data_IF_995260026540
#
_entry.id   IF_995260026540
#
_cell.length_a   1.000
_cell.length_b   1.000
_cell.length_c   1.000
_cell.angle_alpha   90.00
_cell.angle_beta   90.00
_cell.angle_gamma   90.00
#
_symmetry.space_group_name_H-M   'P 1'
#
loop_
_entity.id
_entity.type
_entity.pdbx_description
1 polymer ?
#
# COMPACT_ATOMS: atom_id res chain seq x y z
N UNK A 1 -9.81 -23.75 -19.65
CA UNK A 1 -8.54 -22.87 -18.37
C UNK A 1 -9.69 -22.27 -18.02
N UNK A 2 -10.27 -22.06 -16.62
CA UNK A 2 -11.15 -21.24 -16.39
C UNK A 2 -10.13 -19.81 -15.43
N UNK A 3 -10.05 -18.94 -15.88
CA UNK A 3 -9.48 -17.20 -15.42
C UNK A 3 -10.44 -16.53 -14.44
N UNK A 4 -11.32 -17.34 -14.09
CA UNK A 4 -12.55 -15.99 -13.49
C UNK A 4 -12.43 -16.26 -11.92
N UNK A 5 -11.29 -17.10 -11.16
CA UNK A 5 -11.16 -17.14 -9.76
C UNK A 5 -9.80 -17.79 -9.74
N UNK A 6 -8.48 -16.42 -9.01
CA UNK A 6 -7.31 -17.61 -8.40
C UNK A 6 -7.02 -16.42 -7.93
N UNK A 7 -7.58 -15.87 -6.66
CA UNK A 7 -6.97 -15.10 -5.25
C UNK A 7 -5.43 -15.68 -5.09
N UNK A 8 -4.87 -17.03 -5.53
CA UNK A 8 -3.87 -17.17 -5.91
C UNK A 8 -2.97 -15.59 -6.92
N UNK A 9 -3.55 -16.60 -7.87
CA UNK A 9 -2.97 -15.17 -9.07
C UNK A 9 -3.05 -13.89 -8.55
N UNK A 10 -3.55 -13.43 -7.78
CA UNK A 10 -3.76 -12.11 -7.19
C UNK A 10 -2.67 -11.65 -5.94
N UNK A 11 -2.30 -12.56 -5.47
CA UNK A 11 -1.65 -12.34 -4.21
C UNK A 11 0.08 -12.99 -4.59
N UNK A 12 -0.24 -13.66 -5.65
CA UNK A 12 1.15 -14.11 -6.75
C UNK A 12 1.46 -12.78 -7.00
N UNK A 13 0.76 -12.28 -8.11
CA UNK A 13 1.25 -10.78 -8.45
C UNK A 13 1.55 -9.57 -7.84
N UNK A 14 1.30 -9.28 -6.69
CA UNK A 14 1.28 -8.33 -5.48
C UNK A 14 2.27 -8.76 -5.26
N UNK A 15 2.33 -9.79 -4.05
CA UNK A 15 4.20 -10.24 -3.81
C UNK A 15 5.18 -9.96 -4.24
N UNK A 16 4.85 -10.46 -5.94
CA UNK A 16 5.85 -10.64 -6.98
C UNK A 16 6.40 -9.39 -7.08
N UNK A 17 5.50 -7.89 -7.04
CA UNK A 17 5.94 -6.18 -6.97
C UNK A 17 6.69 -5.98 -5.79
N UNK A 18 6.27 -6.75 -4.44
CA UNK A 18 6.68 -6.24 -3.38
C UNK A 18 8.35 -7.11 -3.17
N UNK A 19 8.75 -7.91 -3.57
CA UNK A 19 9.75 -8.92 -3.63
C UNK A 19 10.74 -8.32 -4.63
N UNK A 20 10.42 -7.74 -5.91
CA UNK A 20 11.19 -7.50 -7.16
C UNK A 20 11.65 -6.02 -6.84
N UNK A 21 11.43 -5.61 -5.31
CA UNK A 21 11.42 -4.27 -5.39
C UNK A 21 13.20 -3.86 -4.87
N UNK A 22 13.75 -2.56 -5.44
CA UNK A 22 15.46 -2.51 -5.25
C UNK A 22 15.27 -2.09 -3.96
N UNK A 23 14.84 -1.67 -3.33
CA UNK A 23 14.78 -1.25 -1.63
C UNK A 23 14.09 -2.32 -0.89
N UNK A 24 15.54 -3.08 -0.38
CA UNK A 24 15.22 -4.41 0.33
C UNK A 24 15.25 -4.43 1.27
N UNK A 25 15.24 -3.68 2.51
CA UNK A 25 15.09 -3.53 4.06
C UNK A 25 13.41 -3.64 4.01
N UNK A 26 12.65 -4.59 3.82
CA UNK A 26 11.36 -4.90 3.76
C UNK A 26 11.36 -6.24 4.68
N UNK A 27 9.80 -5.80 5.71
CA UNK A 27 8.87 -7.10 6.56
C UNK A 27 7.59 -6.89 5.82
N UNK A 28 6.64 -8.26 5.84
CA UNK A 28 6.13 -8.00 4.47
C UNK A 28 4.79 -8.37 5.52
N UNK A 29 3.42 -7.86 6.15
CA UNK A 29 2.67 -8.77 6.74
C UNK A 29 1.40 -8.62 6.14
N UNK A 30 0.86 -9.84 5.93
CA UNK A 30 -0.26 -10.65 5.04
C UNK A 30 -1.78 -10.73 6.36
N UNK A 31 -2.38 -9.27 5.94
CA UNK A 31 -3.43 -9.38 6.89
C UNK A 31 -4.62 -10.18 5.85
N UNK A 32 -5.41 -10.88 6.85
CA UNK A 32 -6.39 -11.97 6.03
C UNK A 32 -7.41 -12.05 7.45
N UNK A 33 -9.00 -10.98 7.20
CA UNK A 33 -9.76 -11.34 7.60
C UNK A 33 -10.34 -12.77 7.67
N UNK A 34 -9.85 -13.85 7.77
CA UNK A 34 -10.24 -15.67 8.25
C UNK A 34 -9.34 -16.19 7.31
N UNK A 35 -9.76 -17.69 7.28
CA UNK A 35 -9.06 -18.91 6.95
C UNK A 35 -8.43 -18.66 5.34
N UNK A 36 -7.03 -18.54 5.21
CA UNK A 36 -6.52 -19.02 4.13
C UNK A 36 -6.64 -19.79 3.22
N UNK A 37 -7.12 -20.48 2.02
CA UNK A 37 -7.27 -21.55 1.01
C UNK A 37 -5.96 -21.86 1.45
N UNK A 38 -5.57 -23.08 1.27
CA UNK A 38 -4.81 -24.09 1.26
C UNK A 38 -3.65 -24.06 -0.10
N UNK A 39 -3.81 -23.27 -1.43
CA UNK A 39 -3.36 -22.80 -2.35
C UNK A 39 -2.30 -21.38 -1.81
N UNK A 40 -3.29 -20.66 -1.06
CA UNK A 40 -2.71 -19.25 -0.42
C UNK A 40 -1.42 -19.75 0.15
N UNK A 41 -2.03 -20.49 1.83
CA UNK A 41 -1.75 -20.64 2.47
C UNK A 41 0.00 -21.60 2.09
N UNK A 42 -0.12 -22.42 1.66
CA UNK A 42 1.30 -23.39 0.83
C UNK A 42 1.68 -22.18 0.01
N UNK A 43 1.61 -21.03 -0.61
CA UNK A 43 2.22 -20.21 -1.72
C UNK A 43 3.03 -19.05 -0.61
N UNK A 44 2.15 -18.55 0.40
CA UNK A 44 2.87 -17.95 1.49
C UNK A 44 3.98 -18.69 2.70
N UNK A 45 4.06 -20.08 2.62
CA UNK A 45 4.27 -21.24 3.32
C UNK A 45 6.01 -21.28 2.71
N UNK A 46 5.84 -21.30 1.15
CA UNK A 46 7.31 -21.64 0.45
C UNK A 46 8.40 -19.82 0.32
N UNK A 47 7.41 -18.79 0.96
CA UNK A 47 7.94 -17.15 0.64
C UNK A 47 8.58 -17.47 2.46
N UNK A 48 7.96 -17.49 3.43
CA UNK A 48 8.83 -17.27 4.63
C UNK A 48 10.24 -17.78 4.75
N UNK A 49 10.46 -18.89 4.05
CA UNK A 49 11.60 -19.49 4.50
C UNK A 49 12.89 -18.40 3.83
N UNK A 50 12.41 -17.23 2.94
CA UNK A 50 13.46 -16.48 2.03
C UNK A 50 13.30 -14.90 2.44
N UNK A 51 12.03 -14.95 2.81
CA UNK A 51 11.10 -13.49 3.16
C UNK A 51 10.65 -13.10 4.62
N UNK A 52 11.37 -12.05 4.62
CA UNK A 52 10.36 -11.37 6.17
C UNK A 52 9.07 -11.11 6.44
N UNK A 53 8.50 -12.21 6.36
CA UNK A 53 6.93 -12.77 5.65
C UNK A 53 5.96 -12.92 7.31
N UNK A 54 5.57 -12.39 7.27
CA UNK A 54 4.45 -12.68 8.63
C UNK A 54 2.52 -12.73 7.99
N UNK A 55 1.65 -13.94 8.38
CA UNK A 55 0.43 -13.53 8.30
C UNK A 55 -0.21 -13.51 9.28
N UNK A 56 -1.21 -12.45 9.33
CA UNK A 56 -1.78 -11.85 10.30
C UNK A 56 -3.48 -12.07 10.35
N UNK A 57 -3.63 -13.13 10.96
CA UNK A 57 -5.05 -13.61 11.05
C UNK A 57 -5.76 -12.52 11.90
N UNK A 58 -6.74 -11.49 11.54
CA UNK A 58 -6.74 -10.25 12.22
C UNK A 58 -8.34 -9.65 11.68
N UNK A 59 -9.19 -9.38 12.41
CA UNK A 59 -10.59 -8.48 11.65
C UNK A 59 -10.29 -7.07 11.13
N UNK A 60 -9.13 -6.32 11.56
CA UNK A 60 -9.44 -4.96 11.71
C UNK A 60 -7.18 -4.70 11.46
N UNK A 61 -7.22 -3.53 10.38
CA UNK A 61 -6.07 -3.22 9.98
C UNK A 61 -4.65 -3.16 11.09
N UNK A 62 -5.82 -2.50 12.10
CA UNK A 62 -5.12 -2.09 13.35
C UNK A 62 -3.63 -3.14 14.28
N UNK A 63 -4.52 -4.43 14.33
CA UNK A 63 -3.65 -5.73 14.03
C UNK A 63 -2.27 -5.62 13.90
N UNK A 64 -2.60 -6.09 12.77
CA UNK A 64 -1.23 -6.18 11.69
C UNK A 64 -0.65 -4.61 11.90
N UNK A 65 -0.85 -3.35 11.62
CA UNK A 65 -0.11 -2.57 12.37
C UNK A 65 0.82 -2.78 13.56
N UNK A 66 0.19 -3.16 14.18
CA UNK A 66 0.82 -2.85 15.69
C UNK A 66 2.10 -4.03 15.91
N UNK A 67 1.92 -4.90 15.07
CA UNK A 67 3.51 -5.81 14.87
C UNK A 67 4.03 -5.38 13.56
N UNK A 68 3.89 -4.18 12.98
CA UNK A 68 5.01 -3.73 12.03
C UNK A 68 6.51 -3.36 12.60
N UNK A 69 7.55 -3.38 12.25
CA UNK A 69 8.86 -3.11 13.29
C UNK A 69 9.36 -1.90 12.47
N UNK A 70 9.09 -1.94 11.30
CA UNK A 70 9.62 -0.64 10.67
C UNK A 70 9.45 0.56 10.83
N UNK A 71 10.32 1.43 10.45
CA UNK A 71 10.30 3.15 10.65
C UNK A 71 8.84 3.60 9.97
N UNK A 72 8.47 2.91 9.17
CA UNK A 72 7.41 2.80 8.22
C UNK A 72 6.49 2.11 7.73
N UNK A 73 4.94 2.16 7.48
CA UNK A 73 4.42 1.42 6.71
C UNK A 73 3.71 1.08 5.26
N UNK A 74 3.73 0.86 4.87
CA UNK A 74 3.58 1.01 3.15
C UNK A 74 2.35 0.33 3.05
N UNK A 75 0.66 0.48 3.02
CA UNK A 75 -0.07 -0.10 1.93
C UNK A 75 -0.84 -0.21 0.52
N UNK A 76 -1.01 -1.92 0.82
CA UNK A 76 -1.03 -2.39 -0.86
C UNK A 76 -2.39 -3.12 -1.08
N UNK A 77 -3.28 -2.84 -1.88
CA UNK A 77 -4.16 -4.32 -1.80
C UNK A 77 -3.72 -5.12 -2.35
N UNK A 78 -4.51 -6.28 -2.18
CA UNK A 78 -3.85 -8.06 -2.55
C UNK A 78 -3.69 -7.81 -4.01
N UNK A 79 -5.01 -7.02 -4.30
CA UNK A 79 -5.75 -7.36 -5.88
C UNK A 79 -4.70 -6.04 -6.50
N UNK A 80 -3.93 -5.04 -6.18
CA UNK A 80 -3.49 -4.13 -6.80
C UNK A 80 -1.47 -4.57 -6.73
N UNK A 81 -1.24 -3.48 -7.92
CA UNK A 81 0.35 -4.09 -8.12
C UNK A 81 1.42 -2.98 -7.86
N UNK A 82 2.50 -3.02 -7.97
CA UNK A 82 3.48 -1.73 -7.76
C UNK A 82 4.12 -1.90 -9.42
N UNK A 83 4.30 -0.60 -9.76
CA UNK A 83 4.60 -0.31 -11.76
C UNK A 83 5.85 -0.32 -11.90
N UNK A 84 6.80 -0.13 -11.20
CA UNK A 84 8.55 -0.77 -11.03
C UNK A 84 9.06 -0.93 -10.07
N UNK A 85 10.21 -1.53 -10.32
CA UNK A 85 11.23 -2.18 -9.28
C UNK A 85 11.49 -0.74 -8.30
N UNK A 86 11.91 0.64 -8.30
CA UNK A 86 12.26 0.98 -7.36
C UNK A 86 10.83 1.66 -6.66
N UNK A 87 10.07 1.95 -6.78
CA UNK A 87 8.74 2.81 -6.05
C UNK A 87 8.86 2.88 -4.68
N UNK A 88 9.49 1.49 -3.90
CA UNK A 88 9.20 1.42 -2.65
C UNK A 88 10.66 2.59 -2.25
N UNK A 89 11.90 2.02 -2.98
CA UNK A 89 12.97 3.15 -3.35
C UNK A 89 12.50 4.62 -3.13
N UNK A 90 11.99 5.14 -3.91
CA UNK A 90 11.09 6.55 -4.09
C UNK A 90 10.82 6.84 -2.73
N UNK A 91 9.24 6.20 -2.43
CA UNK A 91 8.75 6.38 -1.10
C UNK A 91 9.93 6.75 -0.07
N UNK A 92 10.68 5.80 0.34
CA UNK A 92 11.64 6.08 1.23
C UNK A 92 12.11 6.84 1.24
N UNK A 93 12.92 7.47 0.00
CA UNK A 93 13.99 8.46 -0.20
C UNK A 93 12.71 9.84 -0.13
N UNK A 94 11.95 10.15 -0.65
CA UNK A 94 11.08 11.42 -0.11
C UNK A 94 10.69 11.23 1.44
N UNK A 95 10.06 9.90 2.44
CA UNK A 95 10.11 10.18 3.90
C UNK A 95 11.02 10.33 4.37
N UNK A 96 12.20 10.02 4.21
CA UNK A 96 13.66 10.57 4.73
C UNK A 96 14.20 11.66 4.34
N UNK A 97 13.15 12.63 3.79
CA UNK A 97 13.35 13.70 4.38
C UNK A 97 12.78 14.96 5.06
N UNK A 98 11.60 13.76 5.73
CA UNK A 98 11.21 14.11 7.30
C UNK A 98 9.64 13.84 6.85
N UNK A 99 9.03 13.50 5.88
CA UNK A 99 7.46 13.43 5.68
C UNK A 99 6.97 12.39 6.80
N UNK A 100 5.97 12.61 7.58
CA UNK A 100 5.33 11.62 8.00
C UNK A 100 4.02 10.69 7.56
N UNK A 101 3.88 11.30 6.59
CA UNK A 101 3.19 10.67 5.37
C UNK A 101 3.79 10.98 4.03
N UNK A 102 3.67 9.62 2.99
CA UNK A 102 3.91 9.84 1.62
C UNK A 102 2.81 9.41 0.37
N UNK A 103 2.35 9.90 -0.24
CA UNK A 103 1.18 9.43 -1.09
C UNK A 103 1.43 9.48 -2.77
N UNK A 104 1.52 8.68 -3.26
CA UNK A 104 1.40 8.45 -4.38
C UNK A 104 0.18 8.63 -5.58
N UNK A 105 0.42 8.97 -6.80
CA UNK A 105 -1.13 8.54 -7.96
C UNK A 105 -1.12 7.45 -8.24
N UNK A 106 -2.18 6.88 -8.84
CA UNK A 106 -2.07 5.24 -9.80
C UNK A 106 -2.48 5.68 -10.83
N UNK A 107 -2.36 4.05 -11.63
CA UNK A 107 -2.78 3.89 -13.16
C UNK A 107 -4.15 3.07 -12.46
N UNK A 108 -5.43 2.74 -13.33
CA UNK A 108 -6.17 2.18 -12.88
C UNK A 108 -6.55 0.93 -13.35
N UNK A 109 -6.65 -0.09 -13.53
CA UNK A 109 -6.92 -1.25 -14.66
C UNK A 109 -8.12 -1.91 -13.90
N UNK A 110 -8.99 -1.56 -14.78
CA UNK A 110 -10.33 -2.22 -14.96
C UNK A 110 -9.90 -4.03 -15.57
N UNK A 111 -10.81 -5.07 -14.44
CA UNK A 111 -10.57 -6.09 -14.36
C UNK A 111 -11.44 -7.07 -15.63
N UNK A 112 -12.66 -6.50 -15.71
CA UNK A 112 -13.49 -7.00 -16.64
C UNK A 112 -13.30 -6.49 -18.58
N UNK A 113 -12.48 -5.63 -18.77
CA UNK A 113 -12.36 -5.23 -19.78
C UNK A 113 -10.58 -5.55 -20.06
N UNK A 114 -9.96 -5.93 -18.93
CA UNK A 114 -8.54 -5.71 -19.47
C UNK A 114 -7.87 -4.76 -19.53
N UNK A 115 -8.73 -3.03 -19.50
CA UNK A 115 -7.87 -1.98 -19.63
C UNK A 115 -7.13 -1.18 -18.78
N UNK A 116 -6.44 -0.47 -18.59
CA UNK A 116 -5.14 0.52 -18.71
C UNK A 116 -5.66 1.81 -18.29
N UNK A 117 -5.88 2.49 -17.50
CA UNK A 117 -6.22 4.38 -17.81
C UNK A 117 -4.78 4.82 -17.25
N UNK A 118 -4.78 5.72 -17.79
CA UNK A 118 -3.53 6.70 -16.95
C UNK A 118 -3.99 8.13 -17.21
N UNK A 119 -3.64 9.03 -16.76
CA UNK A 119 -3.21 10.08 -16.81
C UNK A 119 -1.73 10.94 -17.23
N UNK A 120 -1.98 11.81 -18.52
CA UNK A 120 -0.52 12.41 -18.53
C UNK A 120 -0.92 13.29 -17.69
N UNK A 121 0.00 13.51 -16.81
CA UNK A 121 0.47 14.62 -15.80
C UNK A 121 1.99 15.39 -15.72
N UNK A 122 1.96 16.29 -15.22
CA UNK A 122 3.21 15.90 -14.57
C UNK A 122 3.82 15.89 -13.13
N UNK A 123 5.15 14.85 -13.65
CA UNK A 123 5.64 14.30 -12.40
C UNK A 123 6.39 15.47 -11.42
N UNK A 124 6.20 15.26 -10.18
CA UNK A 124 6.78 16.11 -9.61
C UNK A 124 6.67 15.53 -7.77
N UNK A 125 7.52 15.96 -6.66
CA UNK A 125 7.41 15.35 -5.45
C UNK A 125 7.47 17.01 -4.86
N UNK A 126 5.71 17.26 -3.82
CA UNK A 126 5.57 18.42 -3.33
C UNK A 126 5.28 17.96 -1.85
N UNK A 127 5.71 18.86 -0.91
CA UNK A 127 5.78 19.10 0.51
C UNK A 127 4.63 19.56 0.94
N UNK A 128 3.61 19.12 1.52
CA UNK A 128 2.25 20.04 1.79
C UNK A 128 2.22 20.90 2.78
N UNK A 129 1.96 21.79 2.65
CA UNK A 129 1.50 22.93 4.12
C UNK A 129 -0.02 22.53 4.66
N UNK A 130 -0.50 23.32 5.26
CA UNK A 130 -1.80 22.74 6.30
C UNK A 130 -2.59 23.02 5.14
N UNK A 131 -2.97 24.19 3.98
CA UNK A 131 -4.07 24.40 3.26
C UNK A 131 -3.94 23.93 2.01
N UNK A 132 -3.02 22.67 1.31
CA UNK A 132 -2.95 22.51 0.23
C UNK A 132 -3.44 20.90 -0.23
N UNK A 133 -4.45 20.44 0.40
CA UNK A 133 -4.72 19.58 -0.09
C UNK A 133 -5.65 18.96 -0.95
N UNK A 134 -6.70 20.11 -1.21
CA UNK A 134 -7.56 19.35 -2.44
C UNK A 134 -7.44 19.21 -3.76
N UNK A 135 -5.84 19.23 -4.19
CA UNK A 135 -5.45 18.95 -5.43
C UNK A 135 -4.93 17.70 -5.22
N UNK A 136 -4.88 16.97 -4.64
CA UNK A 136 -4.11 15.76 -4.29
C UNK A 136 -5.21 14.75 -3.92
N UNK A 137 -6.78 14.85 -4.12
CA UNK A 137 -7.77 14.09 -3.66
C UNK A 137 -7.30 12.70 -4.28
N UNK A 138 -6.71 12.03 -5.27
CA UNK A 138 -6.36 10.87 -5.57
C UNK A 138 -5.55 10.00 -4.81
N UNK A 139 -4.32 10.95 -4.79
CA UNK A 139 -3.69 10.50 -3.89
C UNK A 139 -3.99 9.99 -2.33
N UNK A 140 -4.68 11.42 -1.56
CA UNK A 140 -5.07 11.62 -0.61
C UNK A 140 -5.95 10.66 0.06
N UNK A 141 -6.58 9.66 -0.82
CA UNK A 141 -8.09 9.58 -1.05
C UNK A 141 -8.14 8.67 -0.34
N UNK A 142 -6.89 7.47 -0.36
CA UNK A 142 -7.31 5.94 0.76
C UNK A 142 -5.98 5.39 0.90
N UNK A 143 -5.87 4.45 1.50
CA UNK A 143 -4.85 4.21 2.24
C UNK A 143 -3.62 3.92 1.40
N UNK A 144 -4.46 2.52 0.43
CA UNK A 144 -3.07 2.13 -1.25
C UNK A 144 -2.39 3.23 -1.38
N UNK A 145 -1.12 2.93 -1.52
CA UNK A 145 0.01 3.86 -2.10
C UNK A 145 0.50 5.13 -1.30
N UNK A 146 -0.02 4.43 -0.06
CA UNK A 146 0.75 5.21 1.49
C UNK A 146 2.09 4.91 1.96
N UNK A 147 3.18 5.61 2.39
CA UNK A 147 4.10 5.60 3.03
C UNK A 147 4.03 5.99 4.21
N UNK A 148 3.51 5.65 5.32
CA UNK A 148 3.22 6.35 7.09
C UNK A 148 4.30 6.32 8.10
N UNK A 149 4.72 6.95 8.60
CA UNK A 149 5.40 6.83 9.99
C UNK A 149 4.74 5.63 10.73
N UNK A 150 5.17 4.51 10.90
CA UNK A 150 4.66 3.54 11.70
C UNK A 150 4.27 4.04 13.37
N UNK A 151 4.38 4.70 13.71
CA UNK A 151 4.23 5.90 14.64
C UNK A 151 2.83 6.36 14.76
N UNK A 152 2.97 7.18 13.85
CA UNK A 152 1.98 7.98 13.57
C UNK A 152 0.40 7.08 13.33
N UNK A 153 1.02 5.59 12.27
CA UNK A 153 -0.22 4.79 11.68
C UNK A 153 -0.80 4.19 13.20
N UNK A 154 0.30 3.33 13.84
CA UNK A 154 -0.28 2.69 15.09
C UNK A 154 -1.13 3.44 15.91
N UNK A 155 -0.77 5.26 16.55
CA UNK A 155 -1.98 6.39 17.12
C UNK A 155 -2.96 5.97 16.76
N UNK A 156 -2.86 6.67 15.22
CA UNK A 156 -4.17 7.02 14.46
C UNK A 156 -5.13 5.33 14.33
N UNK A 157 -4.63 4.28 14.03
CA UNK A 157 -5.76 3.18 14.12
C UNK A 157 -5.77 2.79 15.51
N UNK A 158 -5.57 2.53 16.64
CA UNK A 158 -5.59 2.41 17.93
C UNK A 158 -6.55 3.36 18.78
N UNK A 159 -7.07 4.35 18.06
CA UNK A 159 -8.16 5.25 17.96
C UNK A 159 -9.83 4.19 18.04
N UNK A 160 -9.58 3.50 17.69
CA UNK A 160 -10.43 2.82 16.68
C UNK A 160 -11.41 3.26 15.80
N UNK A 161 -10.77 4.06 14.91
CA UNK A 161 -11.08 4.49 13.43
C UNK A 161 -11.80 3.72 12.74
N UNK A 162 -12.75 3.89 12.09
CA UNK A 162 -12.74 2.53 10.71
C UNK A 162 -11.75 2.76 9.79
N UNK A 163 -11.75 1.60 9.17
CA UNK A 163 -10.69 1.24 7.95
C UNK A 163 -10.78 2.38 6.98
N UNK A 164 -12.29 3.08 6.57
CA UNK A 164 -12.86 4.06 5.85
C UNK A 164 -12.44 5.60 6.08
N UNK A 165 -12.07 5.96 7.34
CA UNK A 165 -11.97 6.95 8.29
C UNK A 165 -10.37 7.25 8.28
N UNK A 166 -9.52 5.98 8.54
CA UNK A 166 -8.40 6.20 8.30
C UNK A 166 -7.40 7.42 7.92
N UNK A 167 -7.65 6.94 6.30
CA UNK A 167 -6.94 7.74 5.56
C UNK A 167 -6.98 9.29 5.99
N UNK A 168 -8.44 9.69 6.31
CA UNK A 168 -8.94 11.41 7.06
C UNK A 168 -7.79 11.43 8.04
N UNK A 169 -7.97 10.57 9.21
CA UNK A 169 -7.37 10.66 10.29
C UNK A 169 -5.71 11.00 10.25
N UNK A 170 -5.13 10.00 9.84
CA UNK A 170 -4.09 9.98 9.23
C UNK A 170 -3.59 11.02 8.55
N UNK A 171 -3.88 11.90 7.40
CA UNK A 171 -3.56 13.08 6.75
C UNK A 171 -3.76 14.50 7.72
N UNK A 172 -4.68 13.95 8.82
CA UNK A 172 -5.31 15.42 9.59
C UNK A 172 -3.72 14.96 10.40
N UNK A 173 -3.11 14.07 11.17
CA UNK A 173 -2.30 14.15 12.43
C UNK A 173 -1.43 14.08 12.05
N UNK A 174 -0.91 14.01 10.83
CA UNK A 174 0.86 13.74 9.58
C UNK A 174 1.24 15.26 9.77
N UNK A 175 2.47 15.52 10.22
CA UNK A 175 2.86 17.48 10.58
C UNK A 175 3.32 17.53 9.21
N UNK A 176 3.97 16.38 8.38
CA UNK A 176 4.50 16.94 6.95
C UNK A 176 4.00 15.69 5.70
N UNK A 177 3.32 15.95 5.36
CA UNK A 177 2.81 15.48 4.22
C UNK A 177 3.71 15.72 2.99
N UNK A 178 3.71 14.89 1.86
CA UNK A 178 4.49 14.44 0.79
C UNK A 178 3.56 13.99 -0.21
N UNK A 179 3.43 14.15 -1.52
CA UNK A 179 2.97 13.88 -2.67
C UNK A 179 4.17 13.74 -3.87
N UNK A 180 4.10 12.16 -4.33
CA UNK A 180 4.23 12.02 -5.54
C UNK A 180 3.66 12.03 -6.66
N UNK A 181 3.91 13.22 -7.53
CA UNK A 181 2.48 13.22 -8.41
C UNK A 181 2.60 11.83 -9.69
N UNK A 182 3.76 11.04 -9.22
CA UNK A 182 3.92 9.97 -10.37
C UNK A 182 2.91 8.88 -10.15
N UNK A 183 2.78 8.02 -11.23
CA UNK A 183 1.45 6.91 -11.24
C UNK A 183 2.71 5.87 -10.79
N UNK A 184 2.53 5.45 -9.89
CA UNK A 184 3.95 4.78 -9.03
C UNK A 184 3.02 2.93 -8.99
N UNK A 185 1.82 2.45 -9.04
CA UNK A 185 0.86 1.32 -8.53
C UNK A 185 -0.28 1.53 -9.48
N UNK A 186 -0.91 0.71 -9.54
CA UNK A 186 -2.20 0.04 -10.36
C UNK A 186 -3.30 -0.43 -9.31
N UNK A 187 -4.20 0.23 -9.49
CA UNK A 187 -6.05 0.46 -8.62
C UNK A 187 -6.50 -0.58 -9.62
N UNK A 188 -6.85 -2.16 -9.26
CA UNK A 188 -7.88 -2.90 -9.63
C UNK A 188 -9.11 -2.29 -9.23
N UNK A 189 -9.73 -2.36 -10.33
CA UNK A 189 -11.47 -1.99 -10.06
C UNK A 189 -12.17 -2.51 -11.00
N UNK A 190 -13.47 -2.81 -10.79
CA UNK A 190 -14.51 -3.64 -11.60
C UNK A 190 -14.13 -5.34 -11.52
N UNK A 191 -14.19 -6.09 -10.18
CA UNK A 191 -13.77 -7.58 -9.94
C UNK A 191 -15.14 -8.40 -10.24
#
# INVERSE_FOLDING_TARGET
>A
MDLRQNERANLKRCLGGLLYQSYTNLEILVLTKGTLTKQQAGFLAELQPYHRLEIVEASQLKEAVAKASGAYVYFLNINDLLLKEDVLAKFYQVANKGADLVASDYQRFDYQTNMIYWINKEEQVAFLGATNNQQYQRELGELTGWLVKTSLAKECLASGVSEQLAPKLLKQEAKQVAVISEQLWLKTFNK
#
